data_IF_274846950111
#
_entry.id   IF_274846950111
#
_cell.length_a   1.000
_cell.length_b   1.000
_cell.length_c   1.000
_cell.angle_alpha   90.00
_cell.angle_beta   90.00
_cell.angle_gamma   90.00
#
_symmetry.space_group_name_H-M   'P 1'
#
loop_
_entity.id
_entity.type
_entity.pdbx_description
1 polymer ?
#
# COMPACT_ATOMS: atom_id res chain seq x y z
N UNK A 1 -8.58 82.44 -43.68
CA UNK A 1 -7.20 81.93 -43.44
C UNK A 1 -7.77 81.19 -42.10
N UNK A 2 -7.38 79.50 -42.32
CA UNK A 2 -8.10 79.05 -41.52
C UNK A 2 -6.92 78.01 -41.18
N UNK A 3 -6.49 78.19 -39.62
CA UNK A 3 -5.77 76.81 -39.36
C UNK A 3 -6.25 75.76 -38.73
N UNK A 4 -5.88 74.68 -39.90
CA UNK A 4 -5.99 73.24 -38.90
C UNK A 4 -5.06 72.38 -38.44
N UNK A 5 -6.16 72.34 -36.43
CA UNK A 5 -4.90 71.71 -35.37
C UNK A 5 -5.44 70.14 -35.39
N UNK A 6 -4.22 69.89 -36.17
CA UNK A 6 -3.88 68.46 -35.78
C UNK A 6 -4.03 67.51 -34.43
N UNK A 7 -5.40 66.52 -34.18
CA UNK A 7 -5.13 65.78 -32.97
C UNK A 7 -4.21 64.68 -32.94
N UNK A 8 -3.16 64.72 -32.95
CA UNK A 8 -2.14 63.20 -32.74
C UNK A 8 -2.49 62.57 -31.33
N UNK A 9 -3.59 61.31 -31.80
CA UNK A 9 -3.93 60.56 -30.71
C UNK A 9 -2.78 59.60 -30.53
N UNK A 10 -2.45 59.69 -28.66
CA UNK A 10 -1.11 58.43 -28.60
C UNK A 10 -1.98 57.62 -28.36
N UNK A 11 -1.65 55.82 -29.06
CA UNK A 11 -2.77 54.96 -28.92
C UNK A 11 -1.59 54.61 -27.71
N UNK A 12 -1.54 54.51 -26.27
CA UNK A 12 -1.05 53.50 -25.43
C UNK A 12 -1.19 52.33 -25.82
N UNK A 13 0.03 51.06 -26.05
CA UNK A 13 -0.67 49.89 -25.98
C UNK A 13 -0.78 49.35 -24.03
N UNK A 14 -1.59 49.00 -24.07
CA UNK A 14 -2.05 47.76 -22.38
C UNK A 14 -1.24 46.82 -22.93
N UNK A 15 -0.03 46.56 -22.24
CA UNK A 15 0.51 45.47 -21.97
C UNK A 15 0.20 44.74 -20.83
N UNK A 16 -0.89 43.63 -21.39
CA UNK A 16 -1.60 42.57 -20.41
C UNK A 16 -0.24 41.86 -19.88
N UNK A 17 0.17 42.32 -18.72
CA UNK A 17 1.02 41.21 -17.84
C UNK A 17 0.47 40.02 -17.47
N UNK A 18 0.10 38.90 -18.17
CA UNK A 18 -0.78 37.78 -17.87
C UNK A 18 0.80 37.27 -16.62
N UNK A 19 0.49 38.15 -15.31
CA UNK A 19 1.16 37.09 -14.22
C UNK A 19 0.62 35.48 -14.14
N UNK A 20 1.66 34.79 -14.32
CA UNK A 20 1.49 33.25 -13.70
C UNK A 20 1.12 33.32 -12.49
N UNK A 21 0.26 33.61 -11.85
CA UNK A 21 -0.13 32.92 -10.33
C UNK A 21 0.51 31.66 -10.26
N UNK A 22 1.70 31.50 -9.82
CA UNK A 22 2.28 30.65 -9.09
C UNK A 22 1.46 30.07 -8.15
N UNK A 23 0.22 28.64 -8.02
CA UNK A 23 -0.38 27.87 -7.25
C UNK A 23 0.66 28.61 -5.29
N UNK A 24 -0.41 29.35 -4.67
CA UNK A 24 0.65 29.17 -3.39
C UNK A 24 0.93 27.93 -2.84
N UNK A 25 2.33 27.57 -2.47
CA UNK A 25 2.73 26.81 -2.24
C UNK A 25 1.86 25.74 -0.91
N UNK A 26 1.58 24.62 -0.64
CA UNK A 26 1.12 24.36 0.29
C UNK A 26 1.71 24.07 2.12
N UNK A 27 1.30 24.98 2.12
CA UNK A 27 2.10 24.80 3.66
C UNK A 27 2.00 24.47 4.81
N UNK A 28 0.81 23.30 4.62
CA UNK A 28 0.69 22.29 5.31
C UNK A 28 2.08 21.41 5.89
N UNK A 29 2.41 20.94 6.79
CA UNK A 29 3.15 20.29 7.50
C UNK A 29 3.25 18.73 6.84
N UNK A 30 4.04 18.37 6.09
CA UNK A 30 3.85 16.65 5.31
C UNK A 30 4.50 15.65 6.50
N UNK A 31 3.70 14.41 6.36
CA UNK A 31 3.76 13.74 6.79
C UNK A 31 4.50 12.70 5.72
N UNK A 32 5.43 11.51 5.72
CA UNK A 32 5.61 10.68 4.48
C UNK A 32 4.98 9.20 4.79
N UNK A 33 4.90 8.75 3.55
CA UNK A 33 4.02 7.48 4.17
C UNK A 33 4.89 6.28 3.21
N UNK A 34 5.66 4.80 3.21
CA UNK A 34 6.32 4.09 2.36
C UNK A 34 5.80 3.48 1.33
N UNK A 35 4.39 3.20 1.83
CA UNK A 35 3.42 3.16 0.97
C UNK A 35 1.91 3.56 0.92
N UNK A 36 1.15 3.35 -0.30
CA UNK A 36 0.38 3.78 -0.43
C UNK A 36 -0.84 3.13 0.40
N UNK A 37 -0.87 2.26 0.84
CA UNK A 37 -2.43 1.96 1.90
C UNK A 37 -1.92 2.59 2.89
N UNK A 38 -0.56 3.13 3.37
CA UNK A 38 -0.32 3.73 4.70
C UNK A 38 -0.97 5.21 4.34
N UNK A 39 -0.89 5.63 3.46
CA UNK A 39 -1.44 6.84 3.23
C UNK A 39 -3.01 7.04 3.12
N UNK A 40 -3.68 6.17 3.18
CA UNK A 40 -5.48 6.07 3.68
C UNK A 40 -5.18 6.27 5.06
N UNK A 41 -4.19 5.13 5.70
CA UNK A 41 -4.39 4.98 7.20
C UNK A 41 -4.50 6.39 8.20
N UNK A 42 -3.02 6.72 7.44
CA UNK A 42 -2.62 8.19 8.19
C UNK A 42 -3.66 9.37 7.87
N UNK A 43 -4.12 9.35 6.54
CA UNK A 43 -5.12 11.06 5.88
C UNK A 43 -5.89 10.57 7.05
N UNK A 44 -6.70 9.71 7.11
CA UNK A 44 -8.11 9.21 7.70
C UNK A 44 -8.00 9.45 9.05
N UNK A 45 -7.00 9.77 9.81
CA UNK A 45 -6.38 10.14 11.23
C UNK A 45 -6.13 11.48 11.42
N UNK A 46 -5.29 12.42 10.32
CA UNK A 46 -4.61 13.24 10.46
C UNK A 46 -5.79 14.61 9.94
N UNK A 47 -6.72 14.18 9.17
CA UNK A 47 -7.84 14.70 8.04
C UNK A 47 -6.49 15.49 7.03
N UNK A 48 -7.20 16.96 6.97
CA UNK A 48 -6.53 17.81 6.35
C UNK A 48 -5.55 18.79 6.51
N UNK A 49 -5.33 18.67 7.89
CA UNK A 49 -3.97 19.03 9.06
C UNK A 49 -2.59 18.71 8.42
N UNK A 50 -2.70 18.02 7.55
CA UNK A 50 -1.34 17.27 7.13
C UNK A 50 -1.31 17.09 5.37
N UNK A 51 -0.08 17.21 4.58
CA UNK A 51 0.13 16.98 3.50
C UNK A 51 0.76 15.23 3.87
N UNK A 52 0.03 14.12 3.29
CA UNK A 52 0.49 12.94 3.39
C UNK A 52 1.29 12.21 2.39
N UNK A 53 2.06 12.11 1.81
CA UNK A 53 2.90 12.47 0.92
C UNK A 53 3.82 10.36 0.78
N UNK A 54 3.71 9.81 -0.21
CA UNK A 54 3.76 8.41 -0.52
C UNK A 54 4.91 8.33 -1.20
N UNK A 55 6.20 7.53 -0.61
CA UNK A 55 7.43 7.02 -1.20
C UNK A 55 6.86 6.32 -2.42
N UNK A 56 6.72 5.25 -2.42
CA UNK A 56 6.90 4.46 -3.71
C UNK A 56 5.33 5.06 -4.17
N UNK A 57 5.69 5.07 -5.72
CA UNK A 57 4.53 6.02 -6.46
C UNK A 57 3.60 4.34 -6.59
N UNK A 58 2.51 5.00 -6.83
CA UNK A 58 0.91 3.70 -7.46
C UNK A 58 1.86 3.07 -8.80
N UNK A 59 1.64 1.98 -8.62
CA UNK A 59 2.15 0.75 -9.74
C UNK A 59 3.60 0.55 -9.52
N UNK A 60 4.11 0.90 -8.93
CA UNK A 60 5.69 0.47 -8.52
C UNK A 60 5.34 -0.52 -7.46
N UNK A 61 6.57 -1.47 -7.99
CA UNK A 61 6.86 -2.53 -6.35
C UNK A 61 7.79 -1.83 -5.09
N UNK A 62 7.34 -2.12 -4.47
CA UNK A 62 7.99 -1.84 -3.12
C UNK A 62 9.11 -2.65 -2.91
N UNK A 63 9.04 -3.66 -3.42
CA UNK A 63 10.40 -4.81 -3.25
C UNK A 63 11.65 -4.04 -3.76
N UNK A 64 11.63 -3.64 -5.00
CA UNK A 64 12.43 -2.83 -5.83
C UNK A 64 12.53 -1.64 -6.12
N UNK A 65 11.81 -0.41 -4.78
CA UNK A 65 11.98 0.31 -4.87
C UNK A 65 13.57 1.36 -4.47
N UNK A 66 13.38 2.21 -5.23
CA UNK A 66 14.45 3.04 -4.69
C UNK A 66 14.48 4.44 -4.34
N UNK A 67 14.39 5.32 -3.47
CA UNK A 67 13.94 6.48 -3.28
C UNK A 67 15.23 7.17 -4.29
N UNK A 68 14.85 8.40 -4.94
CA UNK A 68 15.31 9.60 -5.26
C UNK A 68 16.35 10.37 -4.43
N UNK A 69 17.02 11.31 -4.73
CA UNK A 69 17.98 11.96 -3.98
C UNK A 69 17.47 13.25 -3.33
N UNK A 70 15.80 13.81 -4.28
CA UNK A 70 14.94 14.60 -4.07
C UNK A 70 13.94 14.09 -2.61
N UNK A 71 13.47 12.99 -3.03
CA UNK A 71 13.17 12.43 -1.71
C UNK A 71 13.61 12.31 -0.60
N UNK A 72 14.55 12.10 -0.79
CA UNK A 72 15.21 11.89 0.55
C UNK A 72 15.45 13.32 1.39
N UNK A 73 15.61 14.40 0.57
CA UNK A 73 15.27 15.74 1.22
C UNK A 73 14.53 15.98 1.82
N UNK A 74 13.07 16.08 1.39
CA UNK A 74 11.84 16.18 1.60
C UNK A 74 11.48 15.12 2.47
N UNK A 75 11.82 14.10 2.72
CA UNK A 75 11.76 12.88 3.88
C UNK A 75 12.98 13.72 5.34
N UNK A 76 14.20 14.29 4.95
CA UNK A 76 14.57 15.00 6.09
C UNK A 76 13.61 16.06 6.80
N UNK A 77 13.04 16.80 5.53
CA UNK A 77 12.42 17.94 6.01
C UNK A 77 11.13 17.29 6.98
N UNK A 78 10.29 16.30 6.64
CA UNK A 78 9.12 15.60 7.17
C UNK A 78 9.22 16.19 8.50
N UNK A 79 7.68 16.03 9.36
CA UNK A 79 7.35 15.95 10.69
C UNK A 79 7.64 14.22 10.91
N UNK A 80 6.93 13.32 10.16
CA UNK A 80 6.66 12.33 10.71
C UNK A 80 7.00 11.09 9.31
N UNK A 81 7.32 10.17 9.43
CA UNK A 81 7.68 8.80 8.49
C UNK A 81 7.35 7.86 8.92
N UNK A 82 5.82 7.35 8.29
CA UNK A 82 5.62 6.20 9.02
C UNK A 82 6.20 4.84 7.43
N UNK A 83 6.62 3.61 7.64
CA UNK A 83 6.77 2.75 7.08
C UNK A 83 6.45 1.39 7.93
N UNK A 84 6.70 0.52 7.01
CA UNK A 84 5.87 -1.24 7.83
C UNK A 84 7.12 -1.62 8.22
N UNK A 85 8.41 -1.11 8.01
CA UNK A 85 9.45 -1.55 8.79
C UNK A 85 10.46 -2.63 8.29
N UNK A 86 9.79 -4.07 7.36
CA UNK A 86 9.92 -5.08 6.75
C UNK A 86 10.43 -5.12 5.68
N UNK A 87 10.64 -3.96 4.90
CA UNK A 87 10.79 -3.79 3.56
C UNK A 87 11.69 -3.47 3.38
N UNK A 88 13.03 -4.44 2.15
CA UNK A 88 14.13 -3.84 2.30
C UNK A 88 14.69 -2.57 2.16
N UNK A 89 13.73 -1.87 1.16
CA UNK A 89 14.15 -0.32 0.63
C UNK A 89 14.04 0.08 2.08
N UNK A 90 13.28 0.61 2.93
CA UNK A 90 12.69 1.21 4.34
C UNK A 90 14.05 1.15 4.90
N UNK A 91 14.77 0.07 5.15
CA UNK A 91 15.77 -0.23 6.07
C UNK A 91 16.83 0.38 5.87
N UNK A 92 17.41 0.28 4.26
CA UNK A 92 18.37 0.85 3.95
C UNK A 92 18.54 2.69 3.49
N UNK A 93 16.70 2.79 2.80
CA UNK A 93 16.57 4.42 3.16
C UNK A 93 16.64 5.34 4.80
N UNK A 94 15.60 4.69 5.40
CA UNK A 94 15.53 5.36 6.71
C UNK A 94 17.10 5.23 7.64
N UNK A 95 18.07 4.21 7.39
CA UNK A 95 19.00 4.14 8.21
C UNK A 95 19.93 5.51 7.73
N UNK A 96 19.84 6.43 6.73
CA UNK A 96 20.22 7.82 6.24
C UNK A 96 19.17 8.95 7.02
N UNK A 97 18.21 8.82 7.81
CA UNK A 97 17.57 9.95 8.03
C UNK A 97 18.35 10.40 9.44
N UNK A 98 18.34 11.86 9.47
CA UNK A 98 19.22 12.37 10.58
C UNK A 98 18.41 12.24 11.98
N UNK A 99 17.14 13.01 11.57
CA UNK A 99 16.47 12.39 13.56
C UNK A 99 15.20 10.56 13.01
N UNK A 100 16.43 9.93 13.54
CA UNK A 100 15.38 8.65 14.02
C UNK A 100 14.14 8.81 14.77
N UNK A 101 14.23 9.76 15.73
CA UNK A 101 12.61 9.86 16.25
C UNK A 101 11.51 10.01 15.41
N UNK A 102 11.87 10.86 14.03
CA UNK A 102 10.23 10.66 13.49
C UNK A 102 10.23 9.74 12.50
N UNK A 103 11.19 8.42 12.84
CA UNK A 103 10.87 7.03 11.93
C UNK A 103 10.04 6.05 12.93
N UNK A 104 8.61 5.89 11.93
CA UNK A 104 7.55 5.02 12.78
C UNK A 104 7.86 3.54 12.20
N UNK A 105 7.81 2.81 13.02
CA UNK A 105 7.91 1.27 12.35
C UNK A 105 6.81 1.03 12.94
N UNK A 106 5.10 0.92 11.82
CA UNK A 106 4.02 0.40 12.13
C UNK A 106 4.25 -1.09 12.62
N UNK A 107 4.81 -1.84 12.15
CA UNK A 107 4.85 -3.61 12.77
C UNK A 107 4.83 -3.57 14.64
N UNK A 108 4.85 -3.01 15.19
CA UNK A 108 5.34 -2.89 16.04
C UNK A 108 4.19 -3.40 16.99
N UNK A 109 4.05 -4.74 17.13
CA UNK A 109 3.26 -5.94 18.51
C UNK A 109 2.72 -6.09 17.23
N UNK A 110 3.13 -6.98 16.02
CA UNK A 110 2.32 -8.00 14.98
C UNK A 110 3.58 -8.82 15.19
N UNK A 111 3.02 -9.69 15.15
CA UNK A 111 3.60 -11.36 15.27
C UNK A 111 4.18 -11.69 13.67
N UNK A 112 5.44 -11.29 13.41
CA UNK A 112 5.80 -11.76 12.28
C UNK A 112 5.57 -12.97 11.85
N UNK A 113 5.43 -13.20 10.59
CA UNK A 113 5.24 -14.24 9.05
C UNK A 113 6.47 -14.42 8.50
N UNK A 114 7.35 -15.69 8.90
CA UNK A 114 8.41 -16.16 7.75
C UNK A 114 8.08 -15.80 6.31
N UNK A 115 8.74 -15.04 5.54
CA UNK A 115 8.59 -15.10 4.39
C UNK A 115 9.17 -15.57 3.86
N UNK A 116 8.78 -16.40 2.61
CA UNK A 116 9.09 -16.82 1.21
C UNK A 116 10.45 -16.41 0.54
N UNK A 117 10.61 -14.99 0.89
CA UNK A 117 11.73 -14.24 0.44
C UNK A 117 13.07 -14.54 0.95
N UNK A 118 13.66 -15.60 1.13
CA UNK A 118 14.67 -15.91 1.54
C UNK A 118 16.05 -15.62 0.21
N UNK A 119 16.59 -14.61 0.32
CA UNK A 119 18.07 -14.24 -0.60
C UNK A 119 18.93 -15.00 -0.13
N UNK A 120 19.57 -16.23 -0.75
CA UNK A 120 20.88 -17.17 -0.31
C UNK A 120 21.42 -16.07 -0.09
N UNK A 121 21.87 -15.22 1.09
CA UNK A 121 22.90 -14.76 1.73
C UNK A 121 22.75 -14.93 3.48
N UNK A 122 23.60 -16.13 3.64
CA UNK A 122 23.60 -16.53 5.07
C UNK A 122 24.20 -16.07 5.95
N UNK A 123 24.76 -15.09 6.06
CA UNK A 123 25.97 -14.73 6.84
C UNK A 123 25.85 -13.33 7.04
N UNK A 124 24.59 -12.52 7.50
CA UNK A 124 24.98 -11.19 8.67
C UNK A 124 22.65 -11.91 9.00
N UNK A 125 22.84 -11.46 10.20
CA UNK A 125 22.00 -11.75 11.11
C UNK A 125 20.55 -10.30 10.73
N UNK A 126 20.68 -10.16 9.43
CA UNK A 126 18.79 -9.03 8.86
C UNK A 126 17.88 -10.14 8.80
N UNK A 127 16.89 -9.58 8.95
CA UNK A 127 16.11 -9.93 9.27
C UNK A 127 15.46 -10.37 7.87
N UNK A 128 15.79 -10.80 6.71
CA UNK A 128 15.33 -11.26 5.81
C UNK A 128 14.69 -12.50 6.24
N UNK A 129 13.38 -12.45 5.22
CA UNK A 129 12.90 -13.75 5.62
C UNK A 129 11.86 -13.62 6.36
N UNK A 130 11.20 -12.33 6.95
CA UNK A 130 9.60 -11.65 7.28
C UNK A 130 8.84 -11.37 6.05
N UNK A 131 7.30 -12.38 6.20
CA UNK A 131 6.74 -11.56 5.06
C UNK A 131 5.88 -9.81 5.53
N UNK A 132 6.17 -9.12 4.68
CA UNK A 132 6.04 -7.51 5.06
C UNK A 132 4.85 -6.98 5.01
N UNK A 133 3.55 -8.32 4.19
CA UNK A 133 2.34 -7.61 3.69
C UNK A 133 1.33 -7.66 5.00
N UNK A 134 1.53 -7.02 6.05
CA UNK A 134 0.55 -6.73 7.26
C UNK A 134 -0.50 -5.52 7.01
N UNK A 135 -0.31 -4.70 6.28
CA UNK A 135 -1.29 -3.87 5.75
C UNK A 135 -2.31 -5.00 4.75
N UNK A 136 -2.67 -6.04 4.14
CA UNK A 136 -3.24 -6.34 3.61
C UNK A 136 -4.55 -7.31 4.70
N UNK A 137 -4.39 -7.49 5.98
CA UNK A 137 -5.46 -7.83 7.28
C UNK A 137 -5.71 -6.71 7.81
N UNK A 138 -6.97 -6.89 8.40
CA UNK A 138 -7.36 -5.46 8.83
C UNK A 138 -7.41 -5.89 10.53
N UNK A 139 -7.08 -6.94 10.87
CA UNK A 139 -6.26 -7.25 12.46
C UNK A 139 -5.00 -6.35 12.67
N UNK A 140 -4.23 -6.66 11.42
CA UNK A 140 -3.02 -6.16 11.34
C UNK A 140 -3.00 -4.80 11.19
N UNK A 141 -3.85 -4.28 10.40
CA UNK A 141 -4.09 -2.99 10.27
C UNK A 141 -4.73 -2.02 11.03
N UNK A 142 -5.31 -2.42 12.10
CA UNK A 142 -5.91 -1.97 13.37
C UNK A 142 -4.73 -1.60 14.06
N UNK A 143 -3.66 -2.68 14.47
CA UNK A 143 -2.55 -2.48 15.23
C UNK A 143 -1.46 -1.57 14.11
N UNK A 144 -1.29 -1.50 13.36
CA UNK A 144 -0.70 -0.24 12.38
C UNK A 144 -1.79 1.21 12.64
N UNK A 145 -3.42 1.18 12.38
CA UNK A 145 -3.07 2.49 12.53
C UNK A 145 -3.25 2.75 14.46
N UNK A 146 -3.50 2.25 15.27
CA UNK A 146 -2.96 2.51 16.37
C UNK A 146 -1.64 2.94 17.02
N UNK A 147 -0.49 2.19 16.48
CA UNK A 147 1.09 3.04 16.20
C UNK A 147 1.34 4.15 15.59
N UNK A 148 0.66 4.07 14.60
CA UNK A 148 0.31 5.64 14.04
C UNK A 148 -0.21 6.41 14.46
N UNK A 149 -1.94 6.51 15.37
CA UNK A 149 -2.33 7.48 15.69
C UNK A 149 -1.05 7.77 17.45
N UNK A 150 -0.58 7.06 17.88
CA UNK A 150 0.11 6.95 18.97
C UNK A 150 1.27 7.84 18.91
N UNK A 151 1.73 7.59 17.79
CA UNK A 151 2.96 9.16 17.49
C UNK A 151 2.68 10.18 16.71
N UNK A 152 1.26 10.54 15.87
CA UNK A 152 0.57 11.58 16.31
C UNK A 152 0.41 12.16 17.39
N UNK A 153 0.05 11.62 18.52
CA UNK A 153 -0.81 12.02 19.66
C UNK A 153 0.25 12.25 20.35
N UNK A 154 1.51 11.60 20.57
CA UNK A 154 3.08 12.30 21.64
C UNK A 154 3.17 13.62 20.79
N UNK A 155 2.85 13.61 19.17
CA UNK A 155 3.36 15.06 18.62
C UNK A 155 2.60 16.06 18.84
N UNK A 156 0.98 16.13 19.33
CA UNK A 156 0.03 16.84 19.49
C UNK A 156 -1.23 16.13 20.32
N UNK A 157 -0.89 16.09 21.88
CA UNK A 157 -1.44 15.50 22.18
C UNK A 157 -2.83 16.21 23.10
N UNK A 158 -3.41 17.32 22.67
CA UNK A 158 -4.22 18.40 23.05
C UNK A 158 -5.62 18.01 21.74
N UNK A 159 -4.81 17.34 20.42
CA UNK A 159 -5.96 17.24 19.56
C UNK A 159 -7.03 15.89 19.76
N UNK A 160 -7.92 16.73 19.95
CA UNK A 160 -9.48 15.62 20.07
C UNK A 160 -9.61 15.02 18.77
N UNK A 161 -9.27 15.58 17.68
CA UNK A 161 -10.02 15.63 16.35
C UNK A 161 -9.06 14.47 16.10
N UNK A 162 -7.95 14.08 16.04
CA UNK A 162 -6.93 13.11 16.08
C UNK A 162 -7.48 11.83 17.00
N UNK A 163 -7.78 11.94 17.49
CA UNK A 163 -8.32 11.01 18.73
C UNK A 163 -10.13 10.25 17.90
N UNK A 164 -10.83 11.44 17.61
CA UNK A 164 -11.92 11.18 17.16
C UNK A 164 -12.09 10.40 15.61
N UNK A 165 -11.08 10.93 14.75
CA UNK A 165 -10.67 10.43 13.75
C UNK A 165 -10.18 8.50 13.63
N UNK A 166 -9.31 8.84 15.06
CA UNK A 166 -8.86 7.63 14.75
C UNK A 166 -9.74 6.26 15.35
N UNK A 167 -10.47 6.65 16.25
CA UNK A 167 -11.50 5.76 16.80
C UNK A 167 -12.37 5.44 15.74
N UNK A 168 -12.70 6.31 14.65
CA UNK A 168 -14.06 6.31 13.33
C UNK A 168 -12.78 5.11 12.66
N UNK A 169 -11.67 5.04 12.56
CA UNK A 169 -11.13 4.40 11.72
C UNK A 169 -11.16 2.93 12.59
N UNK A 170 -10.95 2.77 13.61
CA UNK A 170 -10.68 1.47 14.50
C UNK A 170 -11.75 0.75 14.00
N UNK A 171 -13.25 1.60 14.24
CA UNK A 171 -14.60 0.74 14.45
C UNK A 171 -14.26 0.17 12.65
N UNK A 172 -14.41 1.25 11.78
CA UNK A 172 -14.71 0.44 10.46
C UNK A 172 -13.42 -0.45 10.28
N UNK A 173 -12.62 -0.45 10.78
CA UNK A 173 -11.64 -1.68 10.72
C UNK A 173 -12.30 -3.09 11.54
N UNK A 174 -12.93 -3.01 12.84
CA UNK A 174 -12.97 -3.98 13.10
C UNK A 174 -14.44 -4.48 12.37
N UNK A 175 -15.32 -3.43 12.32
CA UNK A 175 -16.84 -3.35 11.01
C UNK A 175 -16.07 -4.76 9.78
N UNK A 176 -15.04 -4.47 9.41
CA UNK A 176 -14.49 -4.95 7.87
C UNK A 176 -13.86 -6.44 8.75
N UNK A 177 -13.35 -6.90 9.97
CA UNK A 177 -12.83 -8.15 10.25
C UNK A 177 -14.24 -8.53 10.42
N UNK A 178 -14.79 -8.58 10.96
CA UNK A 178 -16.51 -9.21 11.60
C UNK A 178 -16.82 -9.46 9.84
N UNK A 179 -16.89 -8.92 9.28
CA UNK A 179 -17.55 -8.60 7.89
C UNK A 179 -17.01 -9.92 6.82
N UNK A 180 -15.40 -9.87 7.32
CA UNK A 180 -14.78 -10.61 6.30
C UNK A 180 -14.41 -11.98 7.06
N UNK A 181 -14.51 -12.08 8.41
CA UNK A 181 -15.14 -13.57 8.83
C UNK A 181 -16.09 -14.40 8.18
N UNK A 182 -17.21 -13.42 8.68
CA UNK A 182 -18.49 -14.02 8.49
C UNK A 182 -18.92 -14.34 6.83
N UNK A 183 -17.86 -13.73 5.57
CA UNK A 183 -18.39 -14.02 4.80
C UNK A 183 -17.65 -15.09 4.61
N UNK A 184 -15.94 -15.39 4.72
CA UNK A 184 -15.39 -16.41 4.61
C UNK A 184 -15.94 -17.72 5.46
N UNK A 185 -16.40 -17.60 6.85
CA UNK A 185 -17.27 -18.56 7.23
C UNK A 185 -18.48 -19.13 6.50
N UNK A 186 -19.14 -18.39 5.52
CA UNK A 186 -20.51 -18.79 5.42
C UNK A 186 -20.12 -19.77 3.47
N UNK A 187 -18.95 -19.08 2.83
CA UNK A 187 -18.42 -19.30 1.87
C UNK A 187 -17.72 -20.76 1.58
N UNK A 188 -17.40 -21.29 2.69
CA UNK A 188 -16.44 -22.50 3.04
C UNK A 188 -15.67 -22.70 2.56
N UNK A 189 -14.79 -21.67 1.98
CA UNK A 189 -13.90 -21.50 1.21
C UNK A 189 -12.25 -22.27 1.83
N UNK A 190 -11.41 -23.26 1.49
CA UNK A 190 -10.49 -24.10 2.16
C UNK A 190 -9.45 -23.01 1.83
N UNK A 191 -9.20 -22.47 0.59
CA UNK A 191 -7.59 -21.85 0.31
C UNK A 191 -8.10 -20.88 -1.14
N UNK A 192 -7.25 -20.58 -1.57
CA UNK A 192 -7.05 -19.29 -2.93
C UNK A 192 -5.90 -19.51 -3.42
N UNK A 193 -5.60 -19.24 -4.44
CA UNK A 193 -4.39 -19.44 -5.42
C UNK A 193 -4.29 -17.87 -5.39
N UNK A 194 -2.84 -17.33 -5.51
CA UNK A 194 -2.51 -16.60 -5.92
C UNK A 194 -0.82 -16.25 -6.43
N UNK A 195 -0.66 -15.36 -7.08
CA UNK A 195 1.02 -16.10 -8.24
C UNK A 195 1.88 -15.43 -6.98
N UNK A 196 1.18 -13.73 -6.55
CA UNK A 196 3.03 -13.23 -5.51
C UNK A 196 1.67 -13.27 -4.08
N UNK A 197 2.32 -13.79 -2.94
CA UNK A 197 1.80 -14.29 -1.54
C UNK A 197 1.54 -12.68 -0.81
N UNK A 198 0.89 -11.82 -1.36
CA UNK A 198 1.20 -10.62 -0.73
C UNK A 198 -0.57 -10.60 0.37
N UNK A 199 -1.25 -12.06 0.50
CA UNK A 199 -2.42 -12.42 1.46
C UNK A 199 -2.08 -12.95 2.79
N UNK A 200 -0.67 -13.42 3.23
CA UNK A 200 -0.51 -14.03 4.15
C UNK A 200 -0.86 -14.03 5.27
N UNK A 201 -0.75 -12.80 6.15
CA UNK A 201 -1.22 -12.42 6.95
C UNK A 201 -3.15 -12.14 6.84
N UNK A 202 -3.78 -12.06 6.02
CA UNK A 202 -4.93 -12.39 5.96
C UNK A 202 -5.32 -13.54 5.82
N UNK A 203 -5.00 -14.31 5.25
CA UNK A 203 -5.17 -15.86 5.43
C UNK A 203 -4.53 -16.33 6.70
N UNK A 204 -3.79 -16.08 7.41
CA UNK A 204 -3.53 -16.32 8.83
C UNK A 204 -4.83 -16.12 9.58
N UNK A 205 -5.42 -14.73 9.57
CA UNK A 205 -6.53 -14.08 10.38
C UNK A 205 -7.92 -15.00 10.23
N UNK A 206 -7.83 -15.42 9.01
CA UNK A 206 -9.14 -16.11 9.18
C UNK A 206 -8.80 -17.55 8.74
N UNK A 207 -8.30 -18.34 8.87
CA UNK A 207 -7.75 -19.95 8.89
C UNK A 207 -8.08 -20.16 7.37
N UNK A 208 -7.70 -19.67 6.28
CA UNK A 208 -8.12 -20.11 5.11
C UNK A 208 -6.22 -20.41 4.47
N UNK A 209 -6.05 -21.29 3.81
CA UNK A 209 -4.70 -21.31 3.23
C UNK A 209 -4.51 -20.14 1.99
N UNK A 210 -3.49 -19.74 1.74
CA UNK A 210 -2.50 -18.90 0.72
C UNK A 210 -1.74 -19.84 -0.31
N UNK A 211 -2.12 -20.72 -1.26
CA UNK A 211 -1.38 -21.30 -2.07
C UNK A 211 -0.82 -20.36 -3.36
N UNK A 212 0.88 -20.14 -2.80
CA UNK A 212 1.30 -19.00 -3.78
C UNK A 212 1.70 -19.89 -5.30
N UNK A 213 1.68 -19.32 -6.38
CA UNK A 213 2.85 -19.84 -7.59
C UNK A 213 3.67 -19.53 -7.29
N UNK A 214 4.39 -18.41 -7.12
CA UNK A 214 5.70 -17.96 -7.00
C UNK A 214 6.44 -18.22 -5.67
N UNK A 215 7.54 -18.73 -5.17
CA UNK A 215 8.62 -18.96 -4.87
C UNK A 215 9.50 -17.75 -4.29
N UNK A 216 9.94 -17.29 -3.39
CA UNK A 216 11.61 -16.45 -3.24
C UNK A 216 11.87 -15.80 -4.03
N UNK A 217 10.74 -15.07 -4.66
CA UNK A 217 10.64 -14.37 -6.20
C UNK A 217 10.95 -14.58 -6.91
N UNK A 218 10.82 -15.94 -7.62
CA UNK A 218 11.31 -16.59 -8.31
C UNK A 218 9.76 -17.53 -9.52
N UNK A 219 9.94 -17.57 -10.27
CA UNK A 219 9.26 -18.35 -11.21
C UNK A 219 9.10 -19.90 -10.80
N UNK A 220 7.87 -20.80 -10.41
CA UNK A 220 8.42 -21.93 -9.98
C UNK A 220 8.83 -23.08 -10.81
N UNK A 221 9.29 -23.82 -10.22
CA UNK A 221 10.24 -24.96 -11.32
C UNK A 221 8.88 -26.09 -11.73
N UNK A 222 9.01 -26.18 -13.20
CA UNK A 222 8.15 -27.20 -13.96
C UNK A 222 7.83 -28.08 -12.79
N UNK A 223 8.25 -28.48 -12.54
CA UNK A 223 8.11 -29.83 -11.03
C UNK A 223 6.86 -29.02 -10.15
N UNK A 224 7.39 -28.04 -9.62
CA UNK A 224 6.23 -27.30 -8.61
C UNK A 224 4.93 -27.05 -9.64
N UNK A 225 4.84 -26.27 -10.76
CA UNK A 225 4.08 -25.84 -11.61
C UNK A 225 3.13 -26.77 -11.58
N UNK A 226 3.45 -28.25 -12.60
CA UNK A 226 2.79 -29.38 -12.83
C UNK A 226 1.89 -29.69 -11.49
N UNK A 227 2.73 -29.81 -9.84
CA UNK A 227 2.05 -29.92 -8.53
C UNK A 227 0.98 -29.34 -8.52
N UNK A 228 1.14 -27.90 -8.30
CA UNK A 228 0.17 -27.20 -8.73
C UNK A 228 -1.07 -27.00 -9.75
N UNK A 229 -0.61 -27.16 -10.64
CA UNK A 229 -1.89 -27.52 -11.73
C UNK A 229 -2.85 -28.26 -11.31
N UNK A 230 -2.06 -29.73 -11.14
CA UNK A 230 -2.67 -30.92 -10.74
C UNK A 230 -3.46 -30.50 -9.54
N UNK A 231 -3.56 -30.22 -8.25
CA UNK A 231 -4.06 -29.42 -7.17
C UNK A 231 -5.26 -28.88 -7.92
N UNK A 232 -4.78 -27.54 -8.53
CA UNK A 232 -6.06 -26.52 -8.50
C UNK A 232 -7.26 -27.50 -9.69
N UNK A 233 -6.71 -28.12 -10.55
CA UNK A 233 -7.74 -29.36 -11.38
C UNK A 233 -8.88 -29.97 -10.67
N UNK A 234 -7.89 -30.55 -10.25
CA UNK A 234 -8.80 -31.69 -8.30
C UNK A 234 -9.76 -30.88 -7.40
N UNK A 235 -9.22 -29.94 -7.42
CA UNK A 235 -9.64 -28.79 -6.00
C UNK A 235 -11.13 -28.12 -6.92
N UNK A 236 -10.98 -28.03 -7.88
CA UNK A 236 -12.09 -27.32 -9.20
C UNK A 236 -11.57 -25.51 -8.63
N UNK A 237 -10.22 -25.40 -8.87
CA UNK A 237 -10.24 -23.75 -8.21
C UNK A 237 -10.46 -23.51 -9.79
N UNK A 238 -11.57 -21.87 -9.60
CA UNK A 238 -11.80 -21.06 -11.07
C UNK A 238 -11.22 -19.98 -11.00
N UNK A 239 -10.00 -19.35 -9.97
CA UNK A 239 -9.63 -18.16 -10.16
C UNK A 239 -8.36 -18.12 -9.56
N UNK A 240 -7.37 -17.81 -10.80
CA UNK A 240 -5.99 -17.60 -9.65
C UNK A 240 -5.75 -15.97 -9.84
N UNK A 241 -5.71 -15.92 -8.24
CA UNK A 241 -5.27 -14.09 -8.55
C UNK A 241 -4.07 -13.54 -8.84
N UNK A 242 -3.77 -12.24 -9.33
CA UNK A 242 -2.24 -11.98 -9.51
C UNK A 242 -2.49 -10.46 -9.36
N UNK A 243 -1.38 -9.88 -8.69
CA UNK A 243 -1.01 -8.44 -8.76
C UNK A 243 -0.73 -7.60 -10.32
N UNK A 244 -0.68 -6.49 -10.37
CA UNK A 244 -0.70 -5.55 -11.77
C UNK A 244 1.33 -5.27 -11.32
N UNK A 245 1.82 -5.83 -10.67
CA UNK A 245 3.20 -5.55 -10.54
C UNK A 245 3.75 -6.62 -11.14
N UNK A 246 3.28 -7.88 -11.68
CA UNK A 246 3.66 -9.19 -12.18
C UNK A 246 3.67 -9.53 -13.73
N UNK A 247 3.63 -10.12 -14.43
CA UNK A 247 3.61 -10.16 -15.93
C UNK A 247 2.03 -10.77 -15.85
N UNK A 248 1.02 -10.36 -16.19
CA UNK A 248 -0.37 -10.80 -16.51
C UNK A 248 0.08 -12.38 -17.76
N UNK A 249 1.17 -12.40 -18.42
CA UNK A 249 0.84 -13.20 -19.39
C UNK A 249 1.26 -15.01 -18.80
N UNK A 250 2.13 -14.91 -17.91
CA UNK A 250 2.27 -15.96 -16.85
C UNK A 250 1.31 -16.46 -16.03
N UNK A 251 0.86 -15.58 -15.48
CA UNK A 251 -0.42 -15.78 -15.07
C UNK A 251 -1.39 -16.37 -15.82
N UNK A 252 -1.44 -16.08 -16.83
CA UNK A 252 -2.47 -16.74 -17.83
C UNK A 252 -2.86 -17.71 -18.12
N UNK A 253 -1.34 -18.14 -18.41
CA UNK A 253 -0.95 -19.39 -19.48
C UNK A 253 -1.43 -20.62 -18.25
N UNK A 254 -1.03 -20.21 -16.65
CA UNK A 254 -1.82 -20.53 -15.63
C UNK A 254 -2.60 -21.21 -15.68
N UNK A 255 -3.86 -19.94 -15.70
CA UNK A 255 -4.68 -20.77 -15.21
C UNK A 255 -5.57 -20.72 -16.53
N UNK A 256 -5.22 -20.77 -17.73
CA UNK A 256 -5.68 -21.71 -18.80
C UNK A 256 -5.43 -23.51 -18.50
N UNK A 257 -4.06 -23.57 -18.27
CA UNK A 257 -4.15 -24.94 -18.20
C UNK A 257 -4.91 -25.19 -17.00
N UNK A 258 -5.28 -25.00 -16.06
CA UNK A 258 -5.87 -25.41 -15.33
C UNK A 258 -7.64 -25.02 -15.53
N UNK A 259 -8.05 -24.40 -16.50
CA UNK A 259 -9.30 -24.00 -16.71
C UNK A 259 -9.81 -22.78 -15.53
N UNK A 260 -9.11 -22.24 -15.35
CA UNK A 260 -9.72 -21.13 -14.03
C UNK A 260 -9.13 -19.48 -15.22
N UNK A 261 -9.94 -18.62 -14.35
CA UNK A 261 -9.93 -17.17 -15.03
C UNK A 261 -8.46 -16.66 -13.97
N UNK A 262 -7.72 -16.01 -14.80
CA UNK A 262 -6.80 -14.98 -14.14
C UNK A 262 -7.31 -13.41 -13.54
N UNK A 263 -7.27 -12.87 -12.41
CA UNK A 263 -8.19 -12.25 -11.71
C UNK A 263 -7.22 -11.39 -11.52
N UNK A 264 -6.95 -9.66 -11.59
CA UNK A 264 -5.95 -8.57 -11.07
C UNK A 264 -6.57 -8.22 -10.05
N UNK A 265 -5.61 -8.46 -8.35
CA UNK A 265 -6.02 -7.45 -7.46
C UNK A 265 -4.99 -6.91 -7.63
N UNK A 266 -5.07 -5.63 -6.68
CA UNK A 266 -4.33 -4.52 -6.25
C UNK A 266 -3.72 -4.42 -4.65
N UNK A 267 -3.37 -5.25 -3.79
CA UNK A 267 -2.87 -5.13 -2.57
C UNK A 267 -2.36 -3.97 -2.09
N UNK A 268 -1.78 -3.01 -2.85
CA UNK A 268 -1.59 -1.53 -2.56
C UNK A 268 -2.39 -0.49 -2.93
N UNK A 269 -3.68 -0.71 -2.99
CA UNK A 269 -4.72 0.07 -3.03
C UNK A 269 -4.63 1.15 -2.08
N UNK A 270 -5.23 2.42 -1.94
CA UNK A 270 -5.00 3.28 -0.92
C UNK A 270 -6.35 3.07 -0.29
N UNK A 271 -7.10 2.68 -0.35
CA UNK A 271 -8.83 2.77 -0.31
C UNK A 271 -8.59 0.94 0.61
N UNK A 272 -8.05 0.89 1.88
CA UNK A 272 -7.42 -0.88 2.46
C UNK A 272 -8.52 -1.11 2.77
N UNK A 273 -9.90 -0.48 3.17
CA UNK A 273 -11.02 -0.80 3.85
C UNK A 273 -12.04 -1.32 2.42
N UNK A 274 -12.49 -0.73 1.56
CA UNK A 274 -12.98 -0.98 0.47
C UNK A 274 -12.34 -2.39 -0.21
N UNK A 275 -10.52 -2.35 -0.54
CA UNK A 275 -10.06 -3.25 -1.71
C UNK A 275 -10.24 -4.62 -0.33
N UNK A 276 -10.02 -5.16 0.76
CA UNK A 276 -9.90 -5.99 0.93
C UNK A 276 -11.32 -6.68 1.32
N UNK A 277 -12.21 -5.28 1.37
CA UNK A 277 -13.78 -5.91 1.11
C UNK A 277 -13.76 -6.67 -0.10
N UNK A 278 -13.40 -6.17 -0.96
CA UNK A 278 -13.49 -6.43 -2.49
C UNK A 278 -12.91 -7.72 -2.71
N UNK A 279 -11.22 -7.31 -2.15
CA UNK A 279 -10.82 -9.03 -2.78
C UNK A 279 -11.10 -10.34 -1.86
N UNK A 280 -12.42 -9.61 -0.90
CA UNK A 280 -12.81 -10.81 0.00
C UNK A 280 -13.90 -11.24 -0.91
N UNK A 281 -14.92 -10.53 -1.68
CA UNK A 281 -16.00 -10.60 -2.69
C UNK A 281 -15.37 -11.66 -3.58
N UNK A 282 -14.04 -11.24 -3.81
CA UNK A 282 -13.77 -12.24 -5.19
C UNK A 282 -13.17 -13.85 -4.51
N UNK A 283 -12.93 -13.39 -3.33
CA UNK A 283 -12.41 -14.90 -3.15
C UNK A 283 -13.08 -16.23 -2.80
N UNK A 284 -14.80 -15.67 -2.24
CA UNK A 284 -16.05 -16.08 -1.70
C UNK A 284 -16.79 -16.51 -2.50
N UNK A 285 -16.41 -15.68 -4.17
CA UNK A 285 -17.33 -15.95 -5.06
C UNK A 285 -16.84 -17.36 -5.87
N UNK A 286 -15.49 -17.84 -5.58
CA UNK A 286 -14.91 -19.11 -6.47
C UNK A 286 -15.96 -20.07 -6.20
N UNK A 287 -17.03 -20.50 -4.90
CA UNK A 287 -17.79 -21.32 -5.10
C UNK A 287 -19.13 -20.86 -5.58
N UNK A 288 -19.53 -19.79 -5.82
CA UNK A 288 -20.92 -19.40 -6.77
C UNK A 288 -20.92 -20.10 -7.92
#
# INVERSE_FOLDING_TARGET
MFRKIAIFSLIIPWLLFSGCASRPADERPTIFVSILPLRGIVSEIVGDDFRVEVLVPPGMNPESFEPTPRQMIDLNRSQLIFNIGWIDFEQKMLSKIEDRRKVIDLHRGIEPIAGSCSHADAEKEHRHGVDPHIWTSPRELRTMADNAYRAIHELYPDSTVYAVNYQCLADKLQALDDSVAERLKQSGVPYFMIYHPALTYYARAYGIEQVAIEQDGKEPSAKRLARLIEQARRDSIRVVFYQSQFPASTVEVIAEDIGAQSVRIDPLAEDVVGNISYITDLITAERL
#
